data_IF_145875304928
#
_entry.id   IF_145875304928
#
_cell.length_a   1.000
_cell.length_b   1.000
_cell.length_c   1.000
_cell.angle_alpha   90.00
_cell.angle_beta   90.00
_cell.angle_gamma   90.00
#
_symmetry.space_group_name_H-M   'P 1'
#
loop_
_entity.id
_entity.type
_entity.pdbx_description
1 polymer ?
#
# COMPACT_ATOMS: atom_id res chain seq x y z
N UNK A 1 2.90 -1.83 -3.70
CA UNK A 1 2.36 -3.53 -3.15
C UNK A 1 2.76 -4.55 -3.64
N UNK A 2 2.60 -4.69 -5.24
CA UNK A 2 2.85 -5.94 -5.62
C UNK A 2 4.76 -5.99 -5.65
N UNK A 3 5.45 -4.87 -5.76
CA UNK A 3 6.89 -4.78 -5.68
C UNK A 3 6.99 -5.13 -4.54
N UNK A 4 6.72 -4.35 -3.03
CA UNK A 4 7.05 -4.62 -1.53
C UNK A 4 6.77 -5.75 -1.45
N UNK A 5 5.37 -6.81 -1.77
CA UNK A 5 5.61 -8.30 -2.02
C UNK A 5 6.70 -8.91 -2.29
N UNK A 6 7.10 -8.73 -3.31
CA UNK A 6 8.44 -9.02 -4.14
C UNK A 6 9.68 -9.20 -3.45
N UNK A 7 10.02 -7.76 -3.17
CA UNK A 7 11.26 -7.23 -2.10
C UNK A 7 11.28 -8.32 -0.95
N UNK A 8 10.18 -8.01 0.09
CA UNK A 8 9.75 -8.82 1.13
C UNK A 8 9.99 -10.40 1.08
N UNK A 9 9.85 -11.54 -0.04
CA UNK A 9 9.81 -12.65 -0.94
C UNK A 9 9.32 -13.82 0.29
N UNK A 10 9.06 -13.15 1.14
CA UNK A 10 8.40 -14.35 1.85
C UNK A 10 7.16 -15.09 1.15
N UNK A 11 7.50 -16.57 1.37
CA UNK A 11 6.56 -17.69 0.94
C UNK A 11 4.86 -17.26 1.44
N UNK A 12 3.96 -17.54 0.20
CA UNK A 12 2.99 -17.03 0.77
C UNK A 12 2.05 -15.56 0.90
N UNK A 13 2.98 -14.70 0.84
CA UNK A 13 3.22 -13.17 1.18
C UNK A 13 3.06 -12.67 -0.05
N UNK A 14 1.60 -12.96 -0.66
CA UNK A 14 1.77 -12.44 -2.52
C UNK A 14 1.17 -11.02 -2.28
N UNK A 15 0.80 -10.46 -2.95
CA UNK A 15 0.45 -8.45 -3.39
C UNK A 15 -0.94 -8.78 -2.02
N UNK A 16 -2.09 -9.52 -2.46
CA UNK A 16 -3.49 -9.80 -2.22
C UNK A 16 -3.38 -10.18 -0.73
N UNK A 17 -2.81 -11.12 -0.21
CA UNK A 17 -2.09 -11.01 1.13
C UNK A 17 -1.54 -10.28 1.65
N UNK A 18 -1.17 -9.32 1.37
CA UNK A 18 -0.42 -8.55 1.81
C UNK A 18 -1.43 -7.31 2.07
N UNK A 19 -2.12 -6.82 0.91
CA UNK A 19 -3.11 -6.04 1.22
C UNK A 19 -3.99 -6.26 2.39
N UNK A 20 -4.74 -7.81 2.58
CA UNK A 20 -5.39 -8.07 3.78
C UNK A 20 -4.97 -7.92 4.66
N UNK A 21 -3.78 -8.40 5.21
CA UNK A 21 -2.91 -8.27 6.54
C UNK A 21 -2.34 -6.93 6.69
N UNK A 22 -2.48 -6.24 6.16
CA UNK A 22 -2.35 -4.10 6.36
C UNK A 22 -4.04 -3.80 6.69
N UNK A 23 -4.62 -4.33 5.67
CA UNK A 23 -5.92 -4.02 6.57
C UNK A 23 -6.46 -4.58 8.06
N UNK A 24 -6.40 -6.21 7.88
CA UNK A 24 -6.80 -6.61 9.23
C UNK A 24 -6.19 -5.69 10.42
N UNK A 25 -4.96 -5.17 10.76
CA UNK A 25 -3.87 -4.79 11.22
C UNK A 25 -4.21 -3.23 11.23
N UNK A 26 -5.10 -2.64 10.60
CA UNK A 26 -5.89 -1.26 10.86
C UNK A 26 -4.65 -0.09 10.16
N UNK A 27 -3.18 -0.74 9.52
CA UNK A 27 -2.61 0.04 8.53
C UNK A 27 -3.60 0.46 7.20
N UNK A 28 -4.10 0.59 6.89
CA UNK A 28 -5.10 0.42 5.70
C UNK A 28 -6.24 0.55 5.82
N UNK A 29 -7.35 1.01 5.15
CA UNK A 29 -8.77 1.04 4.79
C UNK A 29 -8.76 -0.04 3.98
N UNK A 30 -10.02 0.26 3.70
CA UNK A 30 -11.46 -0.54 2.65
C UNK A 30 -10.50 -0.79 1.20
N UNK A 31 -10.44 0.39 1.33
CA UNK A 31 -10.05 1.16 0.23
C UNK A 31 -8.71 0.73 -0.38
N UNK A 32 -7.46 0.45 0.49
CA UNK A 32 -5.91 0.35 0.55
C UNK A 32 -5.58 1.29 0.66
N UNK A 33 -6.10 2.45 1.31
CA UNK A 33 -5.09 3.88 1.42
C UNK A 33 -4.77 3.91 3.28
N UNK A 34 -3.69 4.29 3.31
CA UNK A 34 -2.76 3.89 4.80
C UNK A 34 -3.79 5.16 5.52
N UNK A 35 -4.09 5.01 6.73
CA UNK A 35 -4.61 5.84 7.60
C UNK A 35 -3.51 6.82 7.67
N UNK A 36 -4.08 8.25 8.11
CA UNK A 36 -2.81 9.13 8.13
C UNK A 36 -1.31 8.86 9.16
N UNK A 37 -1.79 8.52 10.57
CA UNK A 37 -0.79 8.33 11.39
C UNK A 37 0.53 7.82 10.31
N UNK A 38 0.06 6.40 9.41
CA UNK A 38 1.62 5.38 8.82
C UNK A 38 1.89 6.85 7.81
N UNK A 39 1.41 7.58 6.98
CA UNK A 39 1.53 8.35 6.30
C UNK A 39 2.94 9.49 7.55
N UNK A 40 2.14 9.73 7.89
CA UNK A 40 3.17 11.03 8.91
C UNK A 40 4.57 10.49 9.76
N UNK A 41 3.88 8.92 9.79
CA UNK A 41 5.33 8.23 10.87
C UNK A 41 6.73 8.07 9.13
N UNK A 42 6.13 8.48 7.52
CA UNK A 42 7.02 8.10 6.87
C UNK A 42 6.96 6.74 6.32
N UNK A 43 6.01 6.08 6.43
CA UNK A 43 6.28 4.73 5.60
C UNK A 43 5.20 4.85 4.35
N UNK A 44 4.24 5.39 4.72
CA UNK A 44 3.61 5.55 3.03
C UNK A 44 4.03 6.74 2.10
N UNK A 45 3.17 6.93 0.99
CA UNK A 45 2.72 8.33 0.04
C UNK A 45 1.78 7.88 0.10
N UNK A 46 0.14 8.53 -0.43
CA UNK A 46 -0.90 8.44 -1.27
C UNK A 46 -0.35 9.89 -2.28
N UNK A 47 -0.51 8.96 -3.08
CA UNK A 47 -0.86 9.71 -4.84
C UNK A 47 -2.04 9.76 -5.75
N UNK A 48 -2.51 10.77 -6.39
CA UNK A 48 -3.02 11.01 -7.07
C UNK A 48 -2.81 10.94 -8.26
N UNK A 49 -3.03 10.14 -9.29
CA UNK A 49 -2.81 10.08 -10.44
C UNK A 49 -3.91 10.43 -11.56
N UNK A 50 -3.94 11.39 -11.93
CA UNK A 50 -5.14 11.74 -13.14
C UNK A 50 -4.66 10.59 -14.51
N UNK A 51 -6.06 10.76 -14.83
CA UNK A 51 -5.57 9.92 -16.79
C UNK A 51 -6.97 10.26 -16.93
N UNK A 52 -6.75 9.92 -18.38
CA UNK A 52 -8.03 10.53 -19.27
C UNK A 52 -8.69 9.14 -19.83
N UNK A 53 -9.70 8.88 -19.44
CA UNK A 53 -9.87 7.73 -20.46
C UNK A 53 -10.82 8.09 -22.14
N UNK A 54 -10.73 6.36 -22.86
CA UNK A 54 -10.94 6.99 -24.13
C UNK A 54 -11.99 8.14 -24.94
N UNK A 55 -13.71 7.79 -23.43
CA UNK A 55 -14.45 8.75 -23.67
C UNK A 55 -14.42 10.61 -23.33
N UNK A 56 -12.75 10.85 -22.98
CA UNK A 56 -12.43 12.00 -22.93
C UNK A 56 -12.75 12.53 -21.72
N UNK A 57 -13.08 11.56 -20.01
CA UNK A 57 -13.27 11.77 -19.19
C UNK A 57 -11.93 12.10 -18.40
N UNK A 58 -11.86 12.78 -17.50
CA UNK A 58 -10.64 12.67 -16.92
C UNK A 58 -10.93 12.04 -15.69
N UNK A 59 -10.25 10.82 -15.06
CA UNK A 59 -10.49 10.04 -13.63
C UNK A 59 -9.05 9.85 -12.73
N UNK A 60 -9.02 9.55 -11.97
CA UNK A 60 -8.29 9.69 -10.50
C UNK A 60 -8.11 8.44 -10.36
N UNK A 61 -6.64 8.07 -10.08
CA UNK A 61 -6.38 6.87 -9.33
C UNK A 61 -5.94 7.52 -8.12
N UNK A 62 -5.97 6.84 -6.49
CA UNK A 62 -5.51 6.80 -5.63
C UNK A 62 -4.47 5.86 -5.83
N UNK A 63 -2.87 6.35 -5.50
CA UNK A 63 -1.87 4.99 -5.44
C UNK A 63 -0.96 5.41 -4.14
N UNK A 64 -1.20 4.31 -3.30
CA UNK A 64 -0.19 3.64 -2.42
C UNK A 64 0.82 3.59 -2.51
N UNK A 65 1.91 4.44 -1.90
CA UNK A 65 3.32 3.79 -2.45
C UNK A 65 4.08 3.80 -0.77
N UNK A 66 5.17 2.97 -0.55
CA UNK A 66 5.51 2.64 0.27
C UNK A 66 7.09 2.91 0.07
N UNK A 67 7.69 3.55 1.33
CA UNK A 67 8.90 4.07 1.57
C UNK A 67 10.09 2.93 2.07
N UNK A 68 11.66 2.86 1.82
CA UNK A 68 12.12 1.76 2.87
C UNK A 68 11.70 1.20 4.29
N UNK A 69 11.23 2.83 4.79
CA UNK A 69 10.73 2.59 6.52
C UNK A 69 10.07 1.91 6.21
N UNK A 70 9.00 2.09 5.29
CA UNK A 70 8.17 1.57 5.26
C UNK A 70 8.05 -0.28 5.14
N UNK A 71 8.70 -0.55 4.11
CA UNK A 71 8.92 -2.15 3.81
C UNK A 71 9.51 -2.40 5.37
N UNK A 72 10.53 -2.14 6.08
CA UNK A 72 11.04 -2.37 7.02
C UNK A 72 9.64 -2.17 8.13
N UNK A 73 8.62 -1.66 8.43
CA UNK A 73 7.59 -1.52 8.84
C UNK A 73 6.44 -2.72 9.00
N UNK A 74 6.32 -3.24 7.64
CA UNK A 74 5.52 -4.63 6.91
C UNK A 74 6.30 -5.30 7.43
N UNK A 75 7.63 -5.57 7.08
CA UNK A 75 8.47 -6.48 7.62
C UNK A 75 7.75 -7.12 8.89
N UNK A 76 8.08 -6.31 9.75
CA UNK A 76 7.67 -6.47 11.56
C UNK A 76 6.45 -6.80 11.63
N UNK A 77 5.12 -5.95 11.22
CA UNK A 77 4.08 -6.16 11.47
C UNK A 77 3.70 -7.40 10.69
N UNK A 78 4.29 -8.34 9.97
CA UNK A 78 3.89 -9.96 9.09
C UNK A 78 4.31 -10.49 10.62
N UNK A 79 5.66 -10.37 11.41
CA UNK A 79 5.80 -11.22 12.35
C UNK A 79 4.86 -11.15 13.96
N UNK A 80 4.36 -10.41 14.04
CA UNK A 80 3.19 -9.87 15.07
C UNK A 80 1.55 -10.67 14.78
#
# INVERSE_FOLDING_TARGET
MGHVAKVLAIRGMGRNNLFSLLREKKVLDKNNIPYQQFVDLGYFRVLEQKYTVPSGETKINIKTMVFQKGIEFIRRKIGE
#
